data_IF_904874019334
#
_entry.id   IF_904874019334
#
_cell.length_a   1.000
_cell.length_b   1.000
_cell.length_c   1.000
_cell.angle_alpha   90.00
_cell.angle_beta   90.00
_cell.angle_gamma   90.00
#
_symmetry.space_group_name_H-M   'P 1'
#
loop_
_entity.id
_entity.type
_entity.pdbx_description
1 polymer ?
#
# COMPACT_ATOMS: atom_id res chain seq x y z
N UNK A 1 -26.28 -26.25 7.05
CA UNK A 1 -25.41 -24.81 6.30
C UNK A 1 -23.71 -25.15 7.21
N UNK A 2 -22.93 -25.34 5.70
CA UNK A 2 -22.23 -24.99 5.63
C UNK A 2 -21.10 -23.55 6.26
N UNK A 3 -20.60 -23.68 7.57
CA UNK A 3 -20.11 -22.45 7.85
C UNK A 3 -19.04 -21.63 7.32
N UNK A 4 -19.05 -21.43 6.34
CA UNK A 4 -17.42 -21.15 5.52
C UNK A 4 -16.95 -20.04 6.48
N UNK A 5 -15.72 -21.42 7.09
CA UNK A 5 -14.85 -20.38 7.77
C UNK A 5 -13.93 -19.35 7.59
N UNK A 6 -14.21 -18.12 8.20
CA UNK A 6 -13.18 -17.33 7.68
C UNK A 6 -11.74 -17.06 8.30
N UNK A 7 -11.02 -17.06 7.87
CA UNK A 7 -9.41 -17.17 7.55
C UNK A 7 -9.08 -16.16 7.63
N UNK A 8 -7.52 -15.94 8.63
CA UNK A 8 -7.14 -14.76 8.93
C UNK A 8 -5.40 -14.94 8.57
N UNK A 9 -4.94 -14.41 7.62
CA UNK A 9 -3.29 -14.31 7.48
C UNK A 9 -2.54 -13.05 7.62
N UNK A 10 -1.72 -13.13 8.68
CA UNK A 10 -1.65 -11.31 9.28
C UNK A 10 0.12 -11.93 9.34
N UNK A 11 1.03 -11.21 8.23
CA UNK A 11 2.41 -10.90 8.52
C UNK A 11 3.02 -10.31 9.88
N UNK A 12 4.03 -10.48 10.44
CA UNK A 12 4.64 -10.00 11.47
C UNK A 12 5.85 -9.05 11.40
N UNK A 13 4.77 -8.02 11.34
CA UNK A 13 5.28 -6.32 10.44
C UNK A 13 4.59 -5.62 11.60
N UNK A 14 5.48 -5.04 12.68
CA UNK A 14 5.00 -4.19 13.36
C UNK A 14 4.32 -3.31 12.97
N UNK A 15 3.69 -2.16 14.08
CA UNK A 15 3.65 -0.65 12.88
C UNK A 15 4.63 0.37 13.07
N UNK A 16 4.78 1.09 12.44
CA UNK A 16 5.30 1.84 12.63
C UNK A 16 5.42 3.47 12.59
N UNK A 17 5.79 4.65 12.50
CA UNK A 17 5.40 5.98 11.99
C UNK A 17 6.33 6.64 10.77
N UNK A 18 5.57 7.14 10.22
CA UNK A 18 6.56 7.83 8.75
C UNK A 18 7.16 9.31 9.70
N UNK A 19 7.85 9.83 8.99
CA UNK A 19 8.49 11.48 9.39
C UNK A 19 7.34 12.03 8.25
N UNK A 20 6.44 13.42 9.15
CA UNK A 20 5.83 14.41 8.69
C UNK A 20 6.54 15.14 8.00
N UNK A 21 7.56 15.47 7.19
CA UNK A 21 8.73 16.11 5.98
C UNK A 21 9.29 15.78 5.11
N UNK A 22 9.17 16.79 3.89
CA UNK A 22 9.87 17.02 3.16
C UNK A 22 8.56 16.21 2.49
N UNK A 23 7.10 16.34 2.16
CA UNK A 23 6.15 15.69 1.43
C UNK A 23 5.32 13.94 2.18
N UNK A 24 6.20 14.05 3.40
CA UNK A 24 6.22 12.54 3.76
C UNK A 24 7.40 11.55 4.02
N UNK A 25 6.92 10.72 4.55
CA UNK A 25 8.10 9.48 4.14
C UNK A 25 7.56 7.89 4.07
N UNK A 26 5.89 8.09 3.85
CA UNK A 26 4.94 7.57 3.70
C UNK A 26 5.85 5.52 3.26
N UNK A 27 5.94 6.23 1.67
CA UNK A 27 6.86 4.86 1.03
C UNK A 27 8.13 4.53 1.38
N UNK A 28 8.82 5.52 2.17
CA UNK A 28 9.96 5.08 2.98
C UNK A 28 10.06 4.12 3.80
N UNK A 29 8.64 4.39 4.71
CA UNK A 29 8.29 3.91 6.03
C UNK A 29 7.96 2.38 5.47
N UNK A 30 7.30 2.26 4.17
CA UNK A 30 6.75 0.81 4.27
C UNK A 30 7.60 0.22 3.58
N UNK A 31 8.88 0.81 2.46
CA UNK A 31 10.16 0.18 2.54
C UNK A 31 11.13 -0.82 3.27
N UNK A 32 11.24 0.13 4.69
CA UNK A 32 11.45 0.06 6.05
C UNK A 32 11.30 -1.35 7.06
N UNK A 33 9.75 -1.22 6.80
CA UNK A 33 8.95 -2.36 7.20
C UNK A 33 9.41 -3.34 6.95
N UNK A 34 8.66 -3.55 5.52
CA UNK A 34 9.07 -4.66 4.86
C UNK A 34 10.61 -5.36 5.17
N UNK A 35 11.52 -3.99 4.54
CA UNK A 35 13.23 -4.93 4.60
C UNK A 35 13.24 -5.53 6.21
N UNK A 36 12.82 -4.93 6.99
CA UNK A 36 12.72 -5.52 8.82
C UNK A 36 12.11 -6.95 8.74
N UNK A 37 11.05 -6.86 8.28
CA UNK A 37 10.24 -8.37 8.45
C UNK A 37 10.81 -9.07 7.83
N UNK A 38 11.78 -9.12 6.35
CA UNK A 38 12.65 -9.99 6.06
C UNK A 38 14.03 -10.19 6.13
N UNK A 39 14.52 -9.56 7.65
CA UNK A 39 15.53 -9.47 8.62
C UNK A 39 16.46 -8.08 8.15
N UNK A 40 16.37 -7.32 7.31
CA UNK A 40 17.28 -6.29 7.18
C UNK A 40 17.02 -4.87 7.75
N UNK A 41 17.70 -3.95 8.59
CA UNK A 41 17.40 -2.77 8.74
C UNK A 41 17.80 -1.83 7.92
N UNK A 42 16.72 -1.11 7.45
CA UNK A 42 16.75 -0.08 6.13
C UNK A 42 16.47 1.31 6.71
N UNK A 43 17.00 2.50 6.90
CA UNK A 43 16.38 3.83 7.28
C UNK A 43 15.50 4.14 6.42
N UNK A 44 14.45 4.98 6.62
CA UNK A 44 13.72 5.95 6.11
C UNK A 44 14.54 6.82 5.30
N UNK A 45 15.56 7.33 5.72
CA UNK A 45 16.68 8.44 4.99
C UNK A 45 17.52 7.78 4.21
N UNK A 46 17.91 6.48 4.14
CA UNK A 46 18.13 5.53 3.16
C UNK A 46 17.59 5.43 1.57
N UNK A 47 16.36 4.57 2.26
CA UNK A 47 15.40 4.38 0.68
C UNK A 47 15.00 6.25 0.35
N UNK A 48 15.22 7.14 0.72
CA UNK A 48 15.09 8.73 0.17
C UNK A 48 16.00 9.05 -0.93
N UNK A 49 17.73 9.16 0.51
CA UNK A 49 18.87 9.18 -0.65
C UNK A 49 19.08 8.48 -1.88
N UNK A 50 18.64 7.22 -1.79
CA UNK A 50 18.60 6.01 -2.92
C UNK A 50 17.81 6.39 -4.12
N UNK A 51 16.52 6.88 -3.61
CA UNK A 51 15.56 7.40 -4.58
C UNK A 51 15.84 8.95 -4.96
N UNK A 52 16.69 9.81 -4.63
CA UNK A 52 16.89 11.23 -4.60
C UNK A 52 15.73 11.90 -4.15
N UNK A 53 14.90 11.54 -3.60
CA UNK A 53 13.53 12.14 -2.78
C UNK A 53 12.45 11.48 -2.77
N UNK A 54 11.06 12.09 -2.42
CA UNK A 54 9.91 11.33 -1.77
C UNK A 54 9.68 10.11 -2.72
N UNK A 55 9.67 8.60 -1.86
CA UNK A 55 9.76 7.17 -2.60
C UNK A 55 8.02 7.29 -3.12
N UNK A 56 7.68 7.52 -4.29
CA UNK A 56 6.40 7.09 -4.84
C UNK A 56 6.44 5.81 -5.50
N UNK A 57 5.16 5.25 -5.94
CA UNK A 57 5.18 3.82 -6.49
C UNK A 57 5.29 3.90 -7.79
N UNK A 58 5.54 4.84 -8.49
CA UNK A 58 6.00 5.14 -10.41
C UNK A 58 6.39 6.50 -10.45
N UNK A 59 6.90 6.49 -11.48
CA UNK A 59 7.68 7.39 -11.85
C UNK A 59 6.47 8.84 -12.51
N UNK A 60 6.33 10.18 -12.09
CA UNK A 60 5.65 10.98 -12.27
C UNK A 60 6.13 11.75 -13.73
N UNK A 61 7.33 11.51 -14.19
CA UNK A 61 7.38 11.83 -16.22
C UNK A 61 8.78 10.89 -16.64
N UNK A 62 9.03 11.34 -17.69
CA UNK A 62 10.14 10.88 -18.41
C UNK A 62 11.67 11.57 -17.83
N UNK A 63 11.20 12.70 -17.23
CA UNK A 63 12.16 13.10 -16.78
C UNK A 63 12.72 13.67 -15.19
N UNK A 64 11.47 13.08 -14.37
CA UNK A 64 11.76 12.32 -12.99
C UNK A 64 12.84 11.44 -13.00
N UNK A 65 13.52 11.95 -12.26
CA UNK A 65 14.99 11.36 -11.66
C UNK A 65 14.63 10.22 -10.18
N UNK A 66 13.76 10.10 -9.54
CA UNK A 66 13.05 9.54 -9.08
C UNK A 66 12.73 8.34 -9.38
N UNK A 67 12.83 6.93 -8.81
CA UNK A 67 12.94 5.44 -9.63
C UNK A 67 12.96 4.75 -8.52
N UNK A 68 11.39 4.12 -8.21
CA UNK A 68 10.75 3.57 -7.50
C UNK A 68 11.56 1.76 -7.63
N UNK A 69 11.87 1.79 -8.95
CA UNK A 69 12.43 0.21 -9.26
C UNK A 69 14.10 0.19 -9.39
N UNK A 70 14.62 1.09 -9.46
CA UNK A 70 16.28 1.41 -8.76
C UNK A 70 16.02 1.46 -7.78
N UNK A 71 15.16 2.16 -6.40
CA UNK A 71 15.64 1.58 -5.28
C UNK A 71 15.31 1.01 -4.53
N UNK A 72 14.39 -0.07 -4.90
CA UNK A 72 14.12 -1.96 -4.40
C UNK A 72 15.26 -2.64 -4.96
N UNK A 73 15.93 -2.14 -6.30
CA UNK A 73 16.89 -2.63 -7.28
C UNK A 73 18.36 -3.06 -6.14
N UNK A 74 18.86 -1.39 -5.67
CA UNK A 74 19.91 -1.23 -4.76
C UNK A 74 19.61 -1.77 -3.64
N UNK A 75 18.67 -1.83 -2.82
CA UNK A 75 18.19 -2.32 -1.61
C UNK A 75 17.78 -3.94 -1.61
N UNK A 76 18.25 -4.53 -2.66
CA UNK A 76 18.23 -5.52 -2.78
C UNK A 76 16.62 -6.60 -2.48
N UNK A 77 15.58 -5.99 -3.14
CA UNK A 77 14.14 -6.59 -3.23
C UNK A 77 13.87 -6.98 -4.23
N UNK A 78 13.40 -8.32 -4.12
CA UNK A 78 12.47 -9.38 -5.12
C UNK A 78 10.89 -8.93 -5.38
N UNK A 79 10.45 -8.27 -6.25
CA UNK A 79 9.22 -7.47 -5.52
C UNK A 79 8.19 -7.68 -7.60
N UNK A 80 7.59 -7.92 -6.96
CA UNK A 80 6.21 -7.81 -8.11
C UNK A 80 5.47 -6.88 -8.33
N UNK A 81 5.32 -6.26 -9.55
CA UNK A 81 4.73 -4.83 -9.53
C UNK A 81 3.17 -5.27 -10.23
N UNK A 82 2.23 -4.72 -9.86
CA UNK A 82 0.76 -4.76 -10.21
C UNK A 82 0.91 -3.87 -11.56
N UNK A 83 0.31 -4.71 -12.61
CA UNK A 83 0.29 -4.77 -14.24
C UNK A 83 -0.74 -3.97 -14.41
N UNK A 84 -0.50 -2.43 -14.03
CA UNK A 84 -2.17 -1.91 -14.59
C UNK A 84 -1.91 -1.47 -15.95
N UNK A 85 -0.59 -1.30 -16.33
CA UNK A 85 -1.07 -0.93 -18.21
C UNK A 85 -2.03 -2.23 -19.18
N UNK A 86 -1.57 -3.02 -18.39
CA UNK A 86 -2.28 -4.26 -19.57
C UNK A 86 -3.29 -5.08 -18.43
N UNK A 87 -4.05 -4.94 -17.45
CA UNK A 87 -5.15 -4.94 -17.03
C UNK A 87 -6.87 -4.28 -17.13
N UNK A 88 -7.43 -5.19 -17.61
CA UNK A 88 -8.74 -4.35 -17.85
C UNK A 88 -9.64 -3.92 -17.19
N UNK A 89 -9.99 -2.72 -17.63
CA UNK A 89 -10.73 -1.43 -16.50
C UNK A 89 -12.58 -2.45 -16.55
N UNK A 90 -12.86 -2.11 -15.48
CA UNK A 90 -12.25 -1.72 -14.27
C UNK A 90 -11.42 -2.46 -13.23
N UNK A 91 -10.12 -1.83 -12.59
CA UNK A 91 -8.88 -2.88 -11.92
C UNK A 91 -9.08 -3.60 -11.04
N UNK A 92 -10.05 -2.67 -10.09
CA UNK A 92 -10.27 -2.76 -8.64
C UNK A 92 -9.90 -3.62 -8.26
N UNK A 93 -10.86 -4.88 -8.86
CA UNK A 93 -11.47 -6.00 -7.93
C UNK A 93 -10.23 -6.96 -8.62
N UNK A 94 -9.68 -6.66 -9.55
CA UNK A 94 -8.29 -7.98 -9.85
C UNK A 94 -7.02 -6.80 -9.09
N UNK A 95 -6.71 -5.59 -8.79
CA UNK A 95 -6.04 -5.16 -7.69
C UNK A 95 -5.84 -6.17 -6.22
N UNK A 96 -7.71 -6.04 -5.87
CA UNK A 96 -7.70 -6.35 -4.41
C UNK A 96 -7.16 -7.41 -4.40
N UNK A 97 -7.81 -8.60 -5.49
CA UNK A 97 -7.07 -10.63 -5.60
C UNK A 97 -6.01 -10.31 -5.30
N UNK A 98 -5.05 -9.21 -6.49
CA UNK A 98 -3.03 -9.54 -6.11
C UNK A 98 -2.85 -9.53 -5.18
N UNK A 99 -3.45 -8.02 -4.28
CA UNK A 99 -2.78 -7.78 -2.83
C UNK A 99 -3.13 -9.38 -2.11
N UNK A 100 -4.73 -9.45 -2.10
CA UNK A 100 -4.65 -10.82 -1.37
C UNK A 100 -3.86 -12.12 -1.27
N UNK A 101 -3.33 -12.08 -2.62
CA UNK A 101 -2.54 -13.49 -3.18
C UNK A 101 -1.42 -13.29 -2.86
N UNK A 102 -0.71 -12.41 -2.78
CA UNK A 102 0.18 -11.71 -2.26
C UNK A 102 0.96 -11.64 -0.21
N UNK A 103 -0.61 -11.40 -0.10
CA UNK A 103 -0.29 -11.72 1.51
C UNK A 103 -0.31 -13.25 1.58
N UNK A 104 -1.31 -13.58 1.63
CA UNK A 104 -1.45 -15.08 1.45
C UNK A 104 -0.02 -16.13 1.55
N UNK A 105 0.32 -15.63 0.80
CA UNK A 105 1.90 -16.47 0.19
C UNK A 105 3.10 -15.55 1.04
N UNK A 106 3.08 -14.98 1.71
CA UNK A 106 3.76 -14.23 3.09
C UNK A 106 4.39 -12.83 2.62
N UNK A 107 4.01 -12.95 1.39
CA UNK A 107 4.47 -11.49 0.82
C UNK A 107 3.82 -10.09 1.11
N UNK A 108 4.08 -9.23 2.26
CA UNK A 108 3.63 -7.97 2.04
C UNK A 108 3.61 -7.62 1.00
N UNK A 109 2.49 -5.93 0.75
CA UNK A 109 2.21 -5.67 -0.18
C UNK A 109 2.41 -3.72 -0.06
N UNK A 110 2.85 -3.17 -0.54
CA UNK A 110 2.74 -1.50 -0.32
C UNK A 110 1.75 -1.34 -1.94
N UNK A 111 0.59 -0.27 -0.96
CA UNK A 111 -0.56 -0.23 -1.83
C UNK A 111 -1.15 1.91 -1.71
N UNK A 112 -1.17 2.34 -2.24
CA UNK A 112 -1.83 3.78 -1.94
C UNK A 112 -3.29 4.01 -2.17
N UNK A 113 -3.60 4.89 -1.67
CA UNK A 113 -5.05 5.11 -1.10
C UNK A 113 -5.45 5.69 -2.48
N UNK A 114 -6.71 5.38 -3.28
CA UNK A 114 -7.14 5.47 -4.66
C UNK A 114 -8.46 6.68 -4.18
N UNK A 115 -8.45 7.74 -4.70
CA UNK A 115 -9.27 8.74 -5.00
C UNK A 115 -9.98 8.75 -6.37
N UNK A 116 -11.20 8.46 -5.90
CA UNK A 116 -12.22 8.52 -6.57
C UNK A 116 -13.06 9.90 -6.80
N UNK A 117 -13.04 10.12 -8.42
CA UNK A 117 -13.48 11.08 -9.60
C UNK A 117 -12.40 11.83 -8.86
N UNK A 118 -11.09 12.16 -8.58
CA UNK A 118 -9.73 12.98 -8.62
C UNK A 118 -9.20 12.60 -9.78
N UNK A 119 -8.51 13.97 -11.08
CA UNK A 119 -7.72 13.62 -11.85
C UNK A 119 -6.17 13.67 -11.30
N UNK A 120 -5.78 13.22 -9.96
CA UNK A 120 -4.40 12.97 -9.53
C UNK A 120 -3.86 11.84 -10.38
N UNK A 121 -3.10 12.11 -10.68
CA UNK A 121 -2.25 10.99 -11.60
C UNK A 121 -1.01 10.19 -10.29
N UNK A 122 -1.63 11.26 -9.23
CA UNK A 122 -0.61 10.93 -8.02
C UNK A 122 -1.31 9.85 -6.75
N UNK A 123 -0.88 8.93 -6.30
CA UNK A 123 -1.92 8.41 -5.04
C UNK A 123 -1.11 9.20 -3.67
N UNK A 124 -2.15 9.74 -3.02
CA UNK A 124 -1.86 10.57 -1.87
C UNK A 124 -0.97 9.77 -1.11
N UNK A 125 -1.74 9.02 -0.47
CA UNK A 125 -0.94 8.09 0.74
C UNK A 125 -0.15 6.43 0.74
N UNK A 126 0.95 6.41 0.59
CA UNK A 126 0.91 4.96 0.72
C UNK A 126 1.42 4.17 2.34
N UNK A 127 0.84 3.10 1.44
CA UNK A 127 1.01 2.12 2.88
C UNK A 127 1.15 0.46 3.30
N UNK A 128 1.48 0.09 3.63
CA UNK A 128 1.60 -1.24 3.67
C UNK A 128 0.66 -1.92 4.63
N UNK A 129 -0.03 -3.00 3.28
CA UNK A 129 -0.58 -4.03 3.81
C UNK A 129 0.02 -5.30 4.24
N UNK A 130 -0.08 -5.49 5.65
CA UNK A 130 0.34 -6.77 6.29
C UNK A 130 -0.52 -7.77 6.97
N UNK A 131 -1.75 -8.00 6.24
CA UNK A 131 -2.63 -8.79 6.30
C UNK A 131 -3.78 -8.96 6.13
N UNK A 132 -4.38 -10.09 5.51
CA UNK A 132 -6.10 -10.13 4.89
C UNK A 132 -7.01 -11.37 5.53
N UNK A 133 -7.73 -10.93 6.10
CA UNK A 133 -9.23 -11.81 6.23
C UNK A 133 -10.08 -11.90 5.27
N UNK A 134 -10.26 -13.55 4.98
CA UNK A 134 -10.87 -13.65 4.09
C UNK A 134 -11.88 -15.27 3.96
N UNK A 135 -12.54 -15.69 3.11
CA UNK A 135 -13.46 -16.74 2.74
C UNK A 135 -12.35 -17.62 1.94
N UNK A 136 -12.45 -17.17 0.72
CA UNK A 136 -11.85 -17.42 -0.90
C UNK A 136 -10.53 -17.28 -1.25
N UNK A 137 -9.51 -17.90 -1.16
CA UNK A 137 -8.09 -17.25 -1.52
C UNK A 137 -8.17 -16.93 -2.97
N UNK A 138 -8.89 -17.65 -4.08
CA UNK A 138 -9.23 -17.20 -5.39
C UNK A 138 -9.66 -16.32 -6.20
N UNK A 139 -11.08 -15.73 -5.44
CA UNK A 139 -11.66 -15.01 -6.05
C UNK A 139 -11.82 -13.40 -5.32
N UNK A 140 -12.38 -12.62 -5.89
CA UNK A 140 -12.48 -11.79 -5.02
C UNK A 140 -13.54 -11.29 -4.24
N UNK A 141 -13.86 -10.96 -3.31
CA UNK A 141 -14.71 -10.87 -2.19
C UNK A 141 -14.63 -9.37 -1.71
N UNK A 142 -15.84 -8.24 -1.84
CA UNK A 142 -15.59 -6.95 -1.08
C UNK A 142 -15.67 -7.25 0.24
N UNK A 143 -16.45 -8.38 0.80
CA UNK A 143 -16.67 -8.65 2.33
C UNK A 143 -14.94 -9.13 2.93
N UNK A 144 -13.99 -9.31 2.11
CA UNK A 144 -12.49 -9.88 2.58
C UNK A 144 -12.22 -8.09 3.30
N UNK A 145 -11.10 -8.45 4.46
CA UNK A 145 -10.64 -7.13 5.05
C UNK A 145 -9.22 -6.90 4.62
N UNK A 146 -8.79 -6.25 4.19
CA UNK A 146 -7.39 -5.77 4.23
C UNK A 146 -7.02 -5.36 5.92
N UNK A 147 -5.83 -5.58 6.14
CA UNK A 147 -4.88 -5.36 7.22
C UNK A 147 -3.46 -4.42 6.96
N UNK A 148 -3.93 -3.21 7.40
CA UNK A 148 -2.58 -1.94 6.84
C UNK A 148 -2.39 -1.26 8.18
N UNK A 149 -1.11 -0.61 8.27
CA UNK A 149 -0.83 0.45 9.13
C UNK A 149 -0.61 1.66 8.01
N UNK A 150 -1.52 2.90 8.68
CA UNK A 150 -1.39 4.44 8.08
C UNK A 150 0.00 4.93 8.12
N UNK A 151 0.56 4.55 8.95
CA UNK A 151 1.83 4.94 9.49
C UNK A 151 2.05 6.78 10.05
N UNK A 152 0.72 6.96 10.16
CA UNK A 152 0.49 8.15 11.31
C UNK A 152 0.20 7.94 12.84
N UNK A 153 -0.24 6.25 13.39
CA UNK A 153 -0.41 6.17 14.39
C UNK A 153 -0.52 4.39 14.28
N UNK A 154 0.04 4.23 15.57
CA UNK A 154 0.35 2.93 15.88
C UNK A 154 -0.90 1.54 15.53
N UNK A 155 -2.09 2.20 15.14
CA UNK A 155 -3.22 1.01 15.71
C UNK A 155 -2.95 0.55 14.29
N UNK A 156 -3.46 -0.74 14.26
CA UNK A 156 -3.68 -1.54 12.79
C UNK A 156 -5.00 -0.71 12.41
N UNK A 157 -5.17 -0.78 10.97
CA UNK A 157 -6.18 -0.53 10.43
C UNK A 157 -7.31 -1.78 9.80
N UNK A 158 -8.49 -1.64 9.47
CA UNK A 158 -8.83 -3.36 9.49
C UNK A 158 -9.86 -2.56 7.98
N UNK A 159 -10.46 -2.43 6.64
CA UNK A 159 -11.26 -2.26 6.01
C UNK A 159 -11.43 -3.48 5.02
N UNK A 160 -13.03 -3.51 4.84
CA UNK A 160 -13.57 -4.96 3.64
C UNK A 160 -13.06 -3.91 2.59
N UNK A 161 -12.24 -4.48 1.45
CA UNK A 161 -12.06 -4.31 0.27
C UNK A 161 -12.94 -4.34 -0.44
N UNK A 162 -14.09 -3.27 -0.18
CA UNK A 162 -15.15 -2.71 -1.08
C UNK A 162 -14.48 -1.60 -1.99
N UNK A 163 -15.42 -0.65 -2.80
CA UNK A 163 -14.62 0.37 -3.01
C UNK A 163 -15.42 1.37 -2.17
N UNK A 164 -16.48 1.54 -1.57
CA UNK A 164 -16.92 2.21 -0.34
C UNK A 164 -15.98 2.14 0.82
N UNK A 165 -15.42 1.45 1.11
CA UNK A 165 -14.60 1.37 2.42
C UNK A 165 -12.92 1.56 2.51
N UNK A 166 -12.57 1.11 0.88
CA UNK A 166 -11.04 1.08 0.32
C UNK A 166 -10.59 1.95 -0.20
N UNK A 167 -11.93 2.46 -0.87
CA UNK A 167 -11.48 3.64 -2.24
C UNK A 167 -11.96 5.15 -1.12
N UNK A 168 -11.11 6.01 -1.42
CA UNK A 168 -11.15 7.41 -0.78
C UNK A 168 -12.38 8.42 -2.01
N UNK A 169 -12.99 8.67 -1.36
CA UNK A 169 -13.65 9.48 -2.06
C UNK A 169 -13.51 11.31 -1.71
N UNK A 170 -13.48 12.29 -2.38
CA UNK A 170 -13.52 13.92 -1.71
C UNK A 170 -14.51 13.93 -0.51
N UNK A 171 -15.28 13.01 -0.46
CA UNK A 171 -16.66 13.21 0.93
C UNK A 171 -15.92 12.66 1.76
N UNK A 172 -15.32 11.51 1.51
CA UNK A 172 -14.74 10.46 2.72
C UNK A 172 -13.05 10.96 3.36
N UNK A 173 -12.69 11.93 1.97
CA UNK A 173 -11.09 12.08 2.82
C UNK A 173 -11.59 13.18 3.82
N UNK A 174 -10.73 13.15 4.98
CA UNK A 174 -10.97 14.32 5.87
C UNK A 174 -9.62 15.51 5.42
N UNK A 175 -10.63 16.63 5.88
CA UNK A 175 -9.59 17.85 5.15
C UNK A 175 -7.82 17.46 5.87
N UNK A 176 -6.91 17.42 4.71
CA UNK A 176 -6.25 18.09 3.99
C UNK A 176 -5.41 17.69 2.70
N UNK A 177 -5.67 16.97 1.64
CA UNK A 177 -4.89 17.22 0.63
C UNK A 177 -3.54 17.88 0.43
N UNK A 178 -3.37 18.73 1.62
CA UNK A 178 -2.28 19.81 1.50
C UNK A 178 -0.97 19.67 2.31
N UNK A 179 -1.57 18.72 3.57
CA UNK A 179 -0.42 17.59 3.97
C UNK A 179 0.05 16.78 4.55
N UNK A 180 -0.83 15.77 3.30
CA UNK A 180 -0.80 14.36 3.22
C UNK A 180 -1.80 13.68 2.79
N UNK A 181 -1.81 12.83 2.06
CA UNK A 181 -2.79 12.19 1.34
C UNK A 181 -4.26 11.99 1.86
N UNK A 182 -5.46 11.53 1.51
CA UNK A 182 -6.51 10.65 1.70
C UNK A 182 -6.27 9.00 2.07
N UNK A 183 -6.45 8.94 3.30
CA UNK A 183 -6.95 7.49 3.82
C UNK A 183 -8.63 7.16 4.21
N UNK A 184 -9.03 6.65 3.33
CA UNK A 184 -10.38 6.41 3.45
C UNK A 184 -10.84 5.65 4.97
N UNK A 185 -11.48 6.45 5.29
CA UNK A 185 -12.14 6.15 6.76
C UNK A 185 -13.96 5.54 7.04
#
# INVERSE_FOLDING_TARGET
>A
ETVTQQRTVLLDIPARLQWENGHGYCGETAIQSFGLYYGAWISQKLVRDINKGEYLLQKLSVDDYRDPTHTLTVLHFTYNEWNWENSVQPQFDDFCRWIKRSIIQGYPAMFAAYLLYMQDENYDHIMPAIGVRFQNEHEYDPEDVLLYYNLFHEKLIERTMSKDDLAATRKTCRKHCGEGGCIPL
#
